data_IF_927222651523
#
_entry.id   IF_927222651523
#
_cell.length_a   1.000
_cell.length_b   1.000
_cell.length_c   1.000
_cell.angle_alpha   90.00
_cell.angle_beta   90.00
_cell.angle_gamma   90.00
#
_symmetry.space_group_name_H-M   'P 1'
#
loop_
_entity.id
_entity.type
_entity.pdbx_description
1 polymer ?
#
# COMPACT_ATOMS: atom_id res chain seq x y z
N UNK A 1 -12.47 -25.38 3.94
CA UNK A 1 -13.37 -23.84 3.78
C UNK A 1 -12.67 -23.02 4.44
N UNK A 2 -11.92 -22.13 3.72
CA UNK A 2 -11.51 -21.05 4.32
C UNK A 2 -12.10 -19.98 5.18
N UNK A 3 -11.68 -20.18 6.88
CA UNK A 3 -12.47 -19.10 7.10
C UNK A 3 -11.34 -17.97 7.49
N UNK A 4 -11.60 -16.82 7.13
CA UNK A 4 -11.01 -15.49 7.78
C UNK A 4 -11.31 -14.83 8.51
N UNK A 5 -11.20 -14.84 9.51
CA UNK A 5 -11.55 -13.83 10.35
C UNK A 5 -11.19 -12.18 10.12
N UNK A 6 -11.87 -11.29 10.05
CA UNK A 6 -11.69 -9.99 10.13
C UNK A 6 -12.21 -9.60 11.55
N UNK A 7 -11.48 -9.69 13.02
CA UNK A 7 -11.97 -8.86 14.22
C UNK A 7 -12.14 -7.21 14.00
N UNK A 8 -13.54 -7.54 13.78
CA UNK A 8 -13.76 -5.93 14.18
C UNK A 8 -13.93 -5.34 15.44
N UNK A 9 -13.45 -5.60 16.44
CA UNK A 9 -13.01 -5.26 18.18
C UNK A 9 -12.03 -4.43 18.28
N UNK A 10 -12.12 -3.15 17.58
CA UNK A 10 -11.29 -2.26 18.53
C UNK A 10 -11.28 -0.89 17.39
N UNK A 11 -12.12 -0.10 17.45
CA UNK A 11 -11.63 1.39 16.39
C UNK A 11 -10.63 2.41 17.46
N UNK A 12 -9.50 1.45 17.79
CA UNK A 12 -8.57 2.12 18.29
C UNK A 12 -7.52 1.27 18.60
N UNK A 13 -6.48 1.75 18.48
CA UNK A 13 -5.10 1.10 18.18
C UNK A 13 -5.05 0.05 16.98
N UNK A 14 -3.48 0.04 16.15
CA UNK A 14 -3.29 -0.73 15.12
C UNK A 14 -3.84 -2.29 15.00
N UNK A 15 -3.92 -3.10 14.34
CA UNK A 15 -3.85 -3.87 14.06
C UNK A 15 -4.61 -4.43 12.57
N UNK A 16 -4.00 -4.28 11.17
CA UNK A 16 -4.71 -5.31 10.24
C UNK A 16 -3.52 -6.52 10.20
N UNK A 17 -4.27 -7.10 10.02
CA UNK A 17 -3.86 -8.58 9.85
C UNK A 17 -4.82 -8.95 8.81
N UNK A 18 -3.75 -9.37 7.60
CA UNK A 18 -4.12 -10.44 6.57
C UNK A 18 -3.68 -12.02 6.64
N UNK A 19 -4.69 -12.62 7.12
CA UNK A 19 -4.57 -13.96 6.80
C UNK A 19 -4.92 -14.92 5.64
N UNK A 20 -4.57 -14.67 4.67
CA UNK A 20 -4.59 -16.10 3.54
C UNK A 20 -2.85 -16.80 3.64
N UNK A 21 -2.63 -17.97 3.71
CA UNK A 21 -1.36 -18.62 4.30
C UNK A 21 -0.31 -17.89 3.49
N UNK A 22 0.10 -16.73 2.62
CA UNK A 22 1.19 -16.23 2.03
C UNK A 22 1.35 -14.80 1.95
N UNK A 23 0.64 -14.00 3.17
CA UNK A 23 0.54 -12.41 2.62
C UNK A 23 1.08 -11.77 4.29
N UNK A 24 1.78 -10.97 4.55
CA UNK A 24 1.88 -10.47 5.79
C UNK A 24 1.32 -8.49 5.35
N UNK A 25 0.41 -8.04 5.79
CA UNK A 25 0.42 -6.81 6.52
C UNK A 25 0.48 -6.45 8.31
N UNK A 26 1.32 -5.10 8.32
CA UNK A 26 1.89 -4.94 9.48
C UNK A 26 1.55 -3.21 9.59
N UNK A 27 0.92 -3.28 11.00
CA UNK A 27 0.75 -1.80 11.04
C UNK A 27 0.92 -1.37 12.87
N UNK A 28 1.91 -0.67 12.84
CA UNK A 28 2.09 -0.34 13.97
C UNK A 28 2.40 1.56 14.14
N UNK A 29 2.05 1.55 15.89
CA UNK A 29 1.59 2.94 16.51
C UNK A 29 2.56 4.18 16.29
N UNK A 30 2.44 5.62 16.27
CA UNK A 30 2.62 6.60 15.37
C UNK A 30 3.88 7.76 16.22
N UNK A 31 4.65 6.58 17.13
CA UNK A 31 6.11 7.31 17.45
C UNK A 31 7.04 6.84 17.28
N UNK A 32 7.79 7.06 15.60
CA UNK A 32 8.93 7.11 16.03
C UNK A 32 9.36 6.91 14.05
N UNK A 33 10.41 7.83 13.76
CA UNK A 33 10.95 8.31 12.46
C UNK A 33 10.27 7.60 11.21
N UNK A 34 9.63 8.45 10.09
CA UNK A 34 8.75 7.86 9.23
C UNK A 34 8.99 6.63 8.97
N UNK A 35 10.20 7.07 8.16
CA UNK A 35 11.42 5.76 7.60
C UNK A 35 11.75 4.23 8.84
N UNK A 36 11.54 4.19 9.91
CA UNK A 36 11.45 2.71 10.28
C UNK A 36 10.67 2.28 10.87
N UNK A 37 9.41 2.41 10.24
CA UNK A 37 8.31 1.59 10.17
C UNK A 37 8.58 0.86 9.15
N UNK A 38 8.82 1.33 7.95
CA UNK A 38 8.88 0.51 6.49
C UNK A 38 9.97 -0.17 6.66
N UNK A 39 11.14 -0.06 7.01
CA UNK A 39 11.99 -0.72 7.60
C UNK A 39 12.07 -1.84 8.52
N UNK A 40 11.18 -1.85 9.98
CA UNK A 40 10.94 -3.01 10.48
C UNK A 40 9.87 -3.80 9.57
N UNK A 41 8.73 -3.31 8.86
CA UNK A 41 7.85 -4.14 8.20
C UNK A 41 8.39 -5.13 7.14
N UNK A 42 9.41 -4.74 6.13
CA UNK A 42 10.20 -5.26 5.57
C UNK A 42 11.01 -6.01 5.83
N UNK A 43 12.34 -6.16 7.00
CA UNK A 43 12.41 -6.66 7.75
C UNK A 43 12.04 -8.10 7.95
N UNK A 44 10.75 -7.88 8.71
CA UNK A 44 9.75 -8.78 9.45
C UNK A 44 9.16 -9.95 8.54
N UNK A 45 8.71 -9.06 7.00
CA UNK A 45 8.58 -9.41 5.73
C UNK A 45 9.65 -10.64 5.50
N UNK A 46 10.63 -10.17 5.17
CA UNK A 46 12.10 -10.77 4.86
C UNK A 46 12.15 -12.50 5.89
N UNK A 47 12.34 -11.71 7.05
CA UNK A 47 12.53 -13.18 8.31
C UNK A 47 11.25 -14.63 8.56
N UNK A 48 10.38 -13.57 7.42
CA UNK A 48 9.24 -14.67 7.20
C UNK A 48 9.49 -15.45 5.81
N UNK A 49 8.58 -16.96 5.72
CA UNK A 49 8.59 -17.28 4.10
C UNK A 49 7.46 -17.15 3.67
N UNK A 50 6.81 -15.77 3.65
CA UNK A 50 5.77 -15.48 2.50
C UNK A 50 5.90 -14.84 1.01
N UNK A 51 5.28 -15.01 0.31
CA UNK A 51 5.90 -14.80 -0.63
C UNK A 51 5.72 -13.54 -1.35
N UNK A 52 4.81 -12.64 -0.86
CA UNK A 52 4.47 -12.02 -0.90
C UNK A 52 4.27 -10.22 -0.07
N UNK A 53 5.36 -9.35 -0.13
CA UNK A 53 5.42 -8.20 0.76
C UNK A 53 3.99 -7.11 0.45
N UNK A 54 3.12 -6.96 1.15
CA UNK A 54 2.20 -6.15 0.68
C UNK A 54 1.78 -4.72 2.00
N UNK A 55 2.06 -3.24 1.59
CA UNK A 55 2.05 -2.58 2.43
C UNK A 55 0.57 -1.36 2.11
N UNK A 56 0.11 -0.73 3.20
CA UNK A 56 -1.54 -0.60 3.13
C UNK A 56 -1.11 0.56 4.56
N UNK A 57 -2.03 2.23 4.47
CA UNK A 57 -2.03 2.71 5.24
C UNK A 57 -3.40 2.20 5.94
N UNK A 58 -3.08 3.07 7.31
CA UNK A 58 -4.39 2.63 8.39
C UNK A 58 -6.12 3.04 7.99
N UNK A 59 -5.58 4.15 6.91
CA UNK A 59 -7.10 4.67 5.89
C UNK A 59 -7.26 3.78 4.80
N UNK A 60 -6.87 2.65 4.75
CA UNK A 60 -7.09 1.96 3.72
C UNK A 60 -8.00 0.39 3.69
N UNK A 61 -8.81 0.74 3.06
CA UNK A 61 -9.88 -0.73 3.05
C UNK A 61 -9.17 -1.45 2.01
N UNK A 62 -8.96 -3.09 2.66
CA UNK A 62 -8.10 -4.03 1.51
C UNK A 62 -9.72 -5.08 1.23
N UNK A 63 -9.59 -5.10 -0.29
CA UNK A 63 -10.24 -6.02 -1.03
C UNK A 63 -9.09 -7.31 -1.01
N UNK A 64 -9.01 -8.33 0.25
CA UNK A 64 -7.79 -9.39 0.51
C UNK A 64 -8.14 -10.01 -1.10
N UNK A 65 -9.78 -10.55 -1.27
CA UNK A 65 -9.77 -11.78 -2.23
C UNK A 65 -9.80 -11.06 -3.72
N UNK A 66 -9.63 -9.73 -3.83
CA UNK A 66 -8.65 -9.54 -5.03
C UNK A 66 -7.36 -8.92 -4.82
N UNK A 67 -7.05 -8.88 -4.10
CA UNK A 67 -5.11 -8.76 -3.66
C UNK A 67 -4.78 -10.20 -4.07
N UNK A 68 -5.29 -11.31 -3.72
CA UNK A 68 -4.62 -12.77 -3.68
C UNK A 68 -5.06 -13.56 -5.18
N UNK A 69 -5.90 -12.74 -5.99
CA UNK A 69 -6.53 -12.99 -7.28
C UNK A 69 -5.15 -12.26 -8.42
N UNK A 70 -4.94 -10.99 -8.16
CA UNK A 70 -4.14 -10.67 -9.34
C UNK A 70 -3.10 -10.91 -8.78
N UNK A 71 -2.11 -10.81 -7.35
CA UNK A 71 -0.99 -11.71 -6.92
C UNK A 71 -0.54 -13.06 -8.17
N UNK A 72 -1.90 -13.60 -7.74
CA UNK A 72 -2.19 -15.20 -8.50
C UNK A 72 -1.13 -15.44 -9.72
N UNK A 73 -1.16 -13.76 -10.69
CA UNK A 73 -1.05 -13.60 -11.80
C UNK A 73 0.91 -13.43 -12.19
N UNK A 74 1.13 -13.13 -11.14
CA UNK A 74 2.38 -13.17 -10.83
C UNK A 74 3.50 -13.84 -10.00
N UNK A 75 4.58 -14.37 -10.74
CA UNK A 75 5.20 -15.42 -10.54
C UNK A 75 6.52 -14.70 -9.42
N UNK A 76 5.83 -14.89 -7.65
CA UNK A 76 6.72 -14.51 -6.82
C UNK A 76 8.73 -15.14 -6.86
N UNK A 77 9.20 -15.74 -7.70
CA UNK A 77 10.53 -15.77 -7.87
C UNK A 77 10.65 -14.59 -9.08
N UNK A 78 10.07 -14.32 -9.59
CA UNK A 78 10.76 -13.26 -10.59
C UNK A 78 10.49 -11.33 -9.65
N UNK A 79 11.57 -10.54 -10.06
CA UNK A 79 10.99 -8.93 -9.36
C UNK A 79 9.92 -8.32 -9.92
N UNK A 80 8.83 -8.52 -9.00
CA UNK A 80 7.65 -7.29 -9.26
C UNK A 80 7.49 -6.37 -8.15
N UNK A 81 7.56 -5.31 -8.80
CA UNK A 81 6.95 -4.17 -7.85
C UNK A 81 5.61 -3.72 -8.28
N UNK A 82 4.85 -3.66 -7.23
CA UNK A 82 3.18 -3.44 -8.28
C UNK A 82 2.60 -2.56 -7.23
N UNK A 83 1.92 -1.76 -8.05
CA UNK A 83 1.11 -0.66 -7.43
C UNK A 83 0.73 0.78 -8.27
N UNK A 84 0.19 1.65 -7.45
CA UNK A 84 0.14 2.67 -8.64
C UNK A 84 0.86 4.10 -8.04
N UNK A 85 1.31 5.06 -8.80
CA UNK A 85 1.93 5.95 -8.52
C UNK A 85 0.58 7.35 -9.01
N UNK A 86 0.45 8.00 -7.69
CA UNK A 86 -0.30 9.35 -7.70
C UNK A 86 -0.09 10.59 -8.44
N UNK A 87 1.24 10.69 -8.97
CA UNK A 87 1.60 11.19 -9.83
C UNK A 87 1.59 11.32 -11.42
N UNK A 88 1.49 12.19 -12.02
CA UNK A 88 1.68 12.20 -13.60
C UNK A 88 2.95 12.02 -14.31
N UNK A 89 4.01 12.15 -13.60
CA UNK A 89 5.10 12.41 -14.16
C UNK A 89 6.14 11.58 -13.22
N UNK A 90 7.06 11.20 -13.41
CA UNK A 90 8.05 10.91 -12.78
C UNK A 90 8.49 11.31 -11.71
N UNK A 91 9.23 11.29 -10.14
CA UNK A 91 9.25 12.02 -9.44
C UNK A 91 10.57 12.59 -10.11
N UNK A 92 11.37 14.16 -10.22
CA UNK A 92 12.51 14.23 -10.40
C UNK A 92 13.27 14.67 -9.08
N UNK A 93 14.49 14.65 -8.52
CA UNK A 93 15.56 14.99 -7.38
C UNK A 93 16.43 15.17 -7.77
N UNK A 94 17.52 16.23 -7.26
CA UNK A 94 18.43 16.22 -7.17
C UNK A 94 19.37 15.28 -6.82
N UNK A 95 20.58 15.00 -7.83
CA UNK A 95 21.52 13.57 -7.29
C UNK A 95 22.45 14.31 -6.48
N UNK A 96 22.06 13.94 -5.07
CA UNK A 96 23.32 14.37 -3.90
C UNK A 96 24.36 13.96 -4.33
N UNK A 97 24.91 12.68 -4.88
CA UNK A 97 26.00 12.28 -4.94
C UNK A 97 26.89 11.99 -6.51
N UNK A 98 26.80 12.98 -7.00
CA UNK A 98 26.94 13.23 -8.59
C UNK A 98 28.65 12.45 -8.72
N UNK A 99 28.51 11.58 -9.21
CA UNK A 99 30.21 10.69 -9.89
C UNK A 99 30.72 11.41 -11.37
N UNK A 100 31.95 11.69 -11.82
CA UNK A 100 32.02 12.08 -12.85
C UNK A 100 31.18 11.45 -13.94
N UNK A 101 30.31 12.26 -15.06
CA UNK A 101 29.78 11.64 -16.05
C UNK A 101 28.28 11.23 -15.47
N UNK A 102 27.73 11.64 -14.21
CA UNK A 102 26.80 11.34 -14.09
C UNK A 102 25.39 12.26 -14.38
N UNK A 103 23.92 11.91 -14.91
CA UNK A 103 23.00 13.28 -14.94
C UNK A 103 22.89 14.29 -13.22
N UNK A 104 22.85 15.11 -13.15
CA UNK A 104 22.57 16.18 -12.05
C UNK A 104 21.04 15.99 -11.09
N UNK A 105 20.42 15.13 -11.67
CA UNK A 105 19.15 14.88 -11.96
C UNK A 105 18.90 13.38 -11.89
N UNK A 106 18.10 12.83 -11.04
CA UNK A 106 17.32 11.65 -10.97
C UNK A 106 15.45 11.18 -11.20
N UNK A 107 15.44 11.05 -12.37
CA UNK A 107 14.08 10.53 -12.31
C UNK A 107 13.47 8.94 -12.12
N UNK A 108 12.45 8.80 -11.37
CA UNK A 108 11.89 7.68 -11.45
C UNK A 108 10.51 7.25 -10.84
N UNK A 109 9.40 6.36 -10.76
CA UNK A 109 8.22 6.31 -10.32
C UNK A 109 8.38 6.08 -9.10
N UNK A 110 7.59 5.59 -8.51
CA UNK A 110 7.00 5.15 -6.90
C UNK A 110 5.49 4.63 -6.88
N UNK A 111 5.31 3.41 -6.23
CA UNK A 111 3.72 3.37 -5.69
C UNK A 111 3.17 3.97 -4.73
N UNK A 112 2.35 4.85 -4.61
CA UNK A 112 1.87 5.78 -3.42
C UNK A 112 1.44 4.92 -2.18
N UNK A 113 2.21 5.31 -1.21
CA UNK A 113 2.54 3.95 -0.05
C UNK A 113 0.40 3.85 0.46
N UNK A 114 -0.38 5.06 0.14
CA UNK A 114 -1.88 5.38 0.86
C UNK A 114 -2.45 4.59 -0.53
N UNK A 115 -2.09 4.26 -1.52
CA UNK A 115 -2.97 3.46 -2.39
C UNK A 115 -2.74 2.11 -2.00
N UNK A 116 -1.28 1.64 -1.55
CA UNK A 116 -0.57 0.16 -1.12
C UNK A 116 0.16 -0.34 -2.12
N UNK A 117 0.80 -1.09 -1.79
CA UNK A 117 1.43 -1.41 -2.95
C UNK A 117 2.02 -3.08 -1.91
N UNK A 118 2.75 -3.88 -3.29
CA UNK A 118 2.98 -5.40 -3.50
C UNK A 118 4.68 -5.25 -3.48
N UNK A 119 5.10 -6.06 -3.19
CA UNK A 119 6.60 -6.53 -3.80
C UNK A 119 6.82 -8.22 -3.80
N UNK A 120 7.29 -8.49 -4.65
CA UNK A 120 7.91 -9.96 -4.77
C UNK A 120 8.62 -10.56 -3.49
N UNK A 121 8.77 -11.64 -3.05
CA UNK A 121 10.03 -12.00 -2.27
C UNK A 121 10.89 -12.08 -2.72
N UNK A 122 11.35 -12.21 -3.96
CA UNK A 122 12.49 -12.10 -5.21
C UNK A 122 13.41 -10.95 -5.12
N UNK A 123 12.12 -9.89 -5.24
CA UNK A 123 12.65 -8.89 -5.61
C UNK A 123 12.98 -8.11 -3.85
N UNK A 124 12.22 -8.65 -3.02
CA UNK A 124 12.68 -7.83 -1.71
C UNK A 124 13.87 -8.13 -0.95
N UNK A 125 14.34 -9.72 -1.20
CA UNK A 125 15.77 -10.29 -1.32
C UNK A 125 16.67 -9.62 -2.02
N UNK A 126 16.77 -9.47 -3.03
CA UNK A 126 17.61 -8.46 -3.62
C UNK A 126 17.53 -7.05 -3.52
N UNK A 127 16.94 -6.47 -2.52
CA UNK A 127 16.91 -4.76 -2.19
C UNK A 127 17.66 -5.59 -0.97
N UNK A 128 17.46 -6.32 0.28
CA UNK A 128 17.74 -6.85 1.51
C UNK A 128 19.39 -6.20 1.69
N UNK A 129 20.12 -6.24 0.91
CA UNK A 129 21.41 -5.77 1.17
C UNK A 129 21.64 -4.01 1.15
N UNK A 130 20.88 -3.23 0.28
CA UNK A 130 20.37 -2.08 0.21
C UNK A 130 19.77 -1.37 1.45
N UNK A 131 19.04 -2.01 2.18
CA UNK A 131 17.26 -1.56 2.57
C UNK A 131 17.34 -2.51 3.73
N UNK A 132 17.62 -3.58 4.66
CA UNK A 132 17.26 -4.12 5.12
C UNK A 132 18.70 -3.75 6.44
N UNK A 133 18.49 -4.27 7.76
CA UNK A 133 19.61 -3.70 8.89
C UNK A 133 19.51 -1.98 9.69
N UNK A 134 18.47 -1.33 8.94
CA UNK A 134 18.46 0.26 9.06
C UNK A 134 19.06 0.66 8.15
N UNK A 135 19.44 0.16 6.99
CA UNK A 135 19.85 1.17 5.48
C UNK A 135 18.88 1.71 4.89
N UNK A 136 17.53 1.09 4.99
CA UNK A 136 16.31 1.96 4.41
C UNK A 136 16.72 3.34 4.56
N UNK A 137 16.35 3.36 6.67
CA UNK A 137 16.41 4.52 7.16
C UNK A 137 17.37 5.79 6.64
N UNK A 138 18.64 5.21 6.53
CA UNK A 138 19.87 6.23 5.88
C UNK A 138 19.45 6.63 5.06
N UNK A 139 19.00 5.77 3.47
CA UNK A 139 18.61 6.31 2.56
C UNK A 139 17.87 7.62 2.46
N UNK A 140 16.90 7.06 3.41
CA UNK A 140 15.24 8.31 3.27
C UNK A 140 15.94 9.60 4.04
N UNK A 141 16.75 9.15 4.93
CA UNK A 141 17.42 10.67 5.72
C UNK A 141 18.15 11.30 4.47
N UNK A 142 19.04 10.44 3.46
CA UNK A 142 20.19 11.06 2.42
C UNK A 142 19.20 11.77 1.76
N UNK A 143 18.13 11.30 0.63
CA UNK A 143 17.29 11.46 0.29
C UNK A 143 16.36 12.74 0.18
N UNK A 144 16.21 12.88 1.78
CA UNK A 144 14.98 13.88 2.42
C UNK A 144 13.19 13.25 1.27
N UNK A 145 13.42 12.03 1.02
CA UNK A 145 11.77 11.97 0.98
C UNK A 145 11.31 11.06 1.58
N UNK A 146 10.03 10.72 1.69
CA UNK A 146 8.90 9.69 2.50
C UNK A 146 9.09 8.56 2.19
N UNK A 147 8.52 7.51 3.10
CA UNK A 147 8.94 6.25 2.95
C UNK A 147 8.49 5.33 1.64
N UNK A 148 7.85 5.45 0.53
CA UNK A 148 7.12 5.16 -0.17
C UNK A 148 7.64 5.53 -1.52
N UNK A 149 8.35 6.99 -1.42
CA UNK A 149 9.38 7.59 -2.61
C UNK A 149 10.80 6.82 -1.90
N UNK A 150 11.26 6.65 -1.08
CA UNK A 150 12.26 6.13 -0.73
C UNK A 150 12.01 4.39 -1.14
N UNK A 151 11.09 3.80 -1.06
CA UNK A 151 10.96 2.45 -1.74
C UNK A 151 11.39 2.62 -3.42
N UNK A 152 10.68 3.34 -3.73
CA UNK A 152 10.79 3.45 -5.52
C UNK A 152 12.02 4.17 -5.98
N UNK A 153 12.78 4.90 -5.30
CA UNK A 153 14.48 5.34 -5.08
C UNK A 153 14.76 3.72 -5.28
N UNK A 154 14.58 2.89 -4.07
CA UNK A 154 15.43 1.68 -4.22
C UNK A 154 15.38 0.96 -5.58
N UNK A 155 13.72 0.80 -5.47
CA UNK A 155 13.90 -0.26 -6.64
C UNK A 155 13.73 0.47 -7.67
N UNK A 156 13.15 1.37 -8.47
CA UNK A 156 13.62 2.20 -9.80
C UNK A 156 14.88 2.56 -10.06
N UNK A 157 15.32 3.31 -9.37
CA UNK A 157 16.61 3.83 -9.78
C UNK A 157 17.79 2.90 -8.91
N UNK A 158 18.08 2.57 -7.83
CA UNK A 158 19.17 1.53 -7.27
C UNK A 158 19.04 0.23 -8.27
N UNK A 159 17.85 -0.29 -8.16
CA UNK A 159 17.60 -1.83 -8.74
C UNK A 159 17.55 -2.07 -9.99
N UNK A 160 17.15 -1.06 -10.23
CA UNK A 160 17.10 -0.48 -12.33
C UNK A 160 15.38 -2.02 -12.63
N UNK A 161 14.42 -1.61 -11.49
CA UNK A 161 13.19 -2.46 -11.97
C UNK A 161 11.80 -1.44 -11.72
N UNK A 162 11.43 -1.61 -12.92
CA UNK A 162 10.31 -0.48 -12.87
C UNK A 162 9.36 -0.71 -12.57
N UNK A 163 8.61 0.21 -11.80
CA UNK A 163 7.09 -0.45 -11.47
C UNK A 163 5.98 -1.03 -12.02
N UNK A 164 5.30 -1.48 -11.62
CA UNK A 164 4.31 -2.62 -12.56
C UNK A 164 3.28 -1.77 -12.14
N UNK A 165 2.44 -1.09 -13.10
CA UNK A 165 1.19 0.19 -12.62
C UNK A 165 -0.29 -1.16 -12.73
N UNK A 166 -0.72 -1.20 -11.32
CA UNK A 166 -1.84 -1.63 -11.27
C UNK A 166 -2.72 -0.61 -10.57
N UNK A 167 -3.81 -0.24 -11.69
CA UNK A 167 -4.72 0.37 -11.45
C UNK A 167 -5.83 0.15 -10.45
N UNK A 168 -6.19 -0.80 -10.00
CA UNK A 168 -6.79 -1.57 -8.70
C UNK A 168 -6.51 -1.12 -7.33
N UNK A 169 -5.56 -0.47 -7.22
CA UNK A 169 -5.30 0.10 -5.93
C UNK A 169 -5.41 1.59 -6.05
N UNK A 170 -6.08 2.58 -4.89
CA UNK A 170 -6.80 3.57 -4.73
C UNK A 170 -6.56 3.99 -3.44
N UNK A 171 -5.80 5.44 -3.80
CA UNK A 171 -5.08 6.63 -2.49
C UNK A 171 -6.27 7.58 -2.61
N UNK A 172 -6.48 8.36 -1.66
CA UNK A 172 -7.26 9.56 -1.14
C UNK A 172 -6.77 10.67 -1.85
N UNK A 173 -5.82 11.03 -2.74
CA UNK A 173 -4.81 11.50 -2.98
C UNK A 173 -5.75 11.38 -5.07
N UNK A 174 -6.66 10.81 -5.03
CA UNK A 174 -7.47 10.48 -6.22
C UNK A 174 -8.97 10.74 -5.47
N UNK A 175 -10.03 11.14 -6.76
CA UNK A 175 -11.41 11.59 -6.32
C UNK A 175 -12.31 10.39 -6.12
N UNK A 176 -12.28 9.65 -5.07
CA UNK A 176 -12.79 8.12 -4.28
C UNK A 176 -14.34 8.34 -4.96
N UNK A 177 -14.92 9.20 -5.10
CA UNK A 177 -16.58 9.38 -5.99
C UNK A 177 -16.04 9.04 -7.18
N UNK A 178 -15.01 8.78 -7.81
CA UNK A 178 -15.37 8.51 -9.72
C UNK A 178 -14.60 7.47 -9.71
N UNK A 179 -14.49 6.00 -8.24
CA UNK A 179 -14.70 4.66 -8.62
C UNK A 179 -15.62 4.65 -9.00
N UNK A 180 -16.43 3.75 -10.49
CA UNK A 180 -17.87 3.41 -10.38
C UNK A 180 -18.16 2.39 -9.45
N UNK A 181 -19.21 2.03 -8.58
CA UNK A 181 -19.62 1.10 -7.99
C UNK A 181 -19.64 -0.09 -8.69
N UNK A 182 -19.82 0.06 -9.87
CA UNK A 182 -20.19 -1.92 -10.42
C UNK A 182 -18.69 -2.07 -10.16
N UNK A 183 -17.84 -1.23 -10.28
CA UNK A 183 -16.47 -2.02 -10.66
C UNK A 183 -15.84 -2.20 -9.18
N UNK A 184 -16.11 -2.25 -8.19
CA UNK A 184 -16.05 -2.47 -6.65
C UNK A 184 -15.12 -3.88 -6.32
N UNK A 185 -15.92 -4.87 -6.85
CA UNK A 185 -15.30 -6.30 -6.40
C UNK A 185 -13.93 -6.33 -7.34
N UNK A 186 -13.75 -5.14 -8.46
CA UNK A 186 -12.35 -5.57 -9.05
C UNK A 186 -11.42 -4.87 -8.56
N UNK A 187 -11.69 -3.62 -7.30
CA UNK A 187 -10.67 -2.88 -7.21
C UNK A 187 -9.96 -3.84 -5.95
N UNK A 188 -8.66 -3.63 -5.68
CA UNK A 188 -8.04 -3.29 -4.35
C UNK A 188 -8.12 -3.20 -3.46
N UNK A 189 -7.69 -1.35 -3.21
CA UNK A 189 -7.73 -0.85 -2.25
C UNK A 189 -8.61 0.18 -2.61
N UNK A 190 -9.02 1.03 -1.42
CA UNK A 190 -9.51 1.77 -1.60
C UNK A 190 -8.94 2.62 -0.29
N UNK A 191 -9.28 4.40 -0.24
CA UNK A 191 -8.66 5.32 0.60
C UNK A 191 -10.06 6.27 1.58
N UNK A 192 -9.63 6.96 2.32
CA UNK A 192 -10.25 7.99 2.46
C UNK A 192 -9.74 9.59 2.82
N UNK A 193 -9.87 10.12 2.98
CA UNK A 193 -9.73 11.63 3.77
C UNK A 193 -10.49 12.69 3.69
N UNK A 194 -10.45 13.63 4.76
CA UNK A 194 -11.12 14.89 5.10
C UNK A 194 -10.43 15.45 4.71
N UNK A 195 -11.12 16.31 4.02
CA UNK A 195 -10.67 17.89 3.22
C UNK A 195 -11.03 18.71 3.87
N UNK A 196 -12.07 19.27 4.52
CA UNK A 196 -12.60 20.20 5.41
C UNK A 196 -13.34 19.22 6.42
N UNK A 197 -14.28 19.77 7.56
CA UNK A 197 -14.86 19.59 8.44
C UNK A 197 -16.52 18.99 8.49
N UNK A 198 -16.85 19.47 6.36
CA UNK A 198 -18.17 18.27 6.04
C UNK A 198 -17.48 17.96 4.57
N UNK A 199 -16.57 18.08 4.46
CA UNK A 199 -16.27 17.41 3.24
C UNK A 199 -15.08 15.94 3.49
N UNK A 200 -15.72 15.22 2.65
CA UNK A 200 -14.80 13.60 2.82
C UNK A 200 -14.24 13.64 1.73
N UNK A 201 -13.40 12.83 1.08
CA UNK A 201 -13.17 12.27 -0.15
C UNK A 201 -13.17 10.40 0.32
N UNK A 202 -14.46 10.27 0.15
CA UNK A 202 -14.98 8.85 -0.05
C UNK A 202 -15.46 8.24 -1.69
N UNK A 203 -15.74 6.62 -1.08
CA UNK A 203 -16.53 6.05 -2.23
C UNK A 203 -18.15 6.47 -2.43
N UNK A 204 -18.31 6.69 -3.18
CA UNK A 204 -19.86 7.04 -3.92
C UNK A 204 -20.51 5.48 -3.51
N UNK A 205 -21.35 5.08 -2.45
CA UNK A 205 -21.71 4.13 -2.34
C UNK A 205 -23.56 4.44 -1.37
N UNK A 206 -24.10 3.54 -1.72
CA UNK A 206 -25.67 3.28 -0.37
C UNK A 206 -25.36 2.48 0.79
N UNK A 207 -26.13 2.58 1.43
CA UNK A 207 -25.36 1.82 2.75
C UNK A 207 -25.71 2.31 4.40
N UNK A 208 -25.05 2.46 4.78
CA UNK A 208 -25.39 2.33 6.40
C UNK A 208 -25.26 4.06 6.24
N UNK A 209 -25.92 5.05 7.62
CA UNK A 209 -25.67 6.63 7.73
C UNK A 209 -24.56 6.94 7.59
N UNK A 210 -24.38 8.27 7.26
CA UNK A 210 -22.63 8.59 7.43
C UNK A 210 -22.26 9.09 8.46
N UNK A 211 -23.30 9.31 9.31
CA UNK A 211 -22.92 9.51 10.48
C UNK A 211 -22.48 7.85 11.63
N UNK A 212 -22.63 7.08 10.81
CA UNK A 212 -22.05 5.71 11.91
C UNK A 212 -20.94 5.32 10.90
N UNK A 213 -21.19 5.30 9.20
CA UNK A 213 -19.98 5.21 8.58
C UNK A 213 -19.64 6.44 8.07
N UNK A 214 -18.72 7.23 8.14
CA UNK A 214 -18.38 8.53 7.60
C UNK A 214 -17.07 8.23 6.44
N UNK A 215 -16.42 6.70 6.83
CA UNK A 215 -15.21 6.74 5.46
C UNK A 215 -16.22 5.85 4.83
N UNK A 216 -17.27 5.54 4.51
CA UNK A 216 -17.52 4.53 4.04
C UNK A 216 -17.20 3.01 3.54
N UNK A 217 -16.22 2.63 4.75
CA UNK A 217 -16.06 1.19 4.61
C UNK A 217 -17.18 0.09 5.06
N UNK A 218 -17.95 0.65 6.11
CA UNK A 218 -18.56 -0.66 6.40
C UNK A 218 -19.42 -0.68 4.83
N UNK A 219 -20.05 0.31 4.48
CA UNK A 219 -20.73 0.17 3.68
C UNK A 219 -20.55 -0.99 2.69
N UNK A 220 -19.09 -0.13 2.17
CA UNK A 220 -18.23 -1.23 0.98
C UNK A 220 -17.99 -2.19 1.17
N UNK A 221 -18.01 -2.65 2.40
CA UNK A 221 -17.45 -3.98 3.12
C UNK A 221 -18.85 -4.89 3.09
N UNK A 222 -19.85 -4.40 3.00
CA UNK A 222 -21.67 -5.03 3.20
C UNK A 222 -21.79 -4.66 1.81
N UNK A 223 -21.12 -4.55 0.76
CA UNK A 223 -21.35 -4.43 -0.95
C UNK A 223 -20.60 -5.59 -1.28
N UNK A 224 -19.39 -5.54 -1.02
CA UNK A 224 -18.38 -6.78 -1.28
C UNK A 224 -18.93 -8.10 -0.90
N UNK A 225 -19.40 -8.08 0.61
CA UNK A 225 -19.21 -9.51 1.47
C UNK A 225 -20.61 -9.19 2.13
N UNK A 226 -21.64 -9.15 1.39
CA UNK A 226 -23.26 -9.25 2.05
C UNK A 226 -23.83 -10.77 2.82
N UNK A 227 -23.12 -11.22 3.16
CA UNK A 227 -23.09 -12.41 3.85
C UNK A 227 -22.70 -12.37 5.33
N UNK A 228 -22.10 -11.50 5.48
CA UNK A 228 -22.06 -11.29 7.09
C UNK A 228 -23.13 -10.59 8.02
N UNK A 229 -23.75 -11.10 9.03
CA UNK A 229 -24.84 -10.81 10.07
C UNK A 229 -25.13 -9.42 10.24
N UNK A 230 -24.18 -8.63 10.66
CA UNK A 230 -24.45 -6.85 10.98
C UNK A 230 -24.39 -6.02 9.31
N UNK A 231 -24.61 -6.68 8.13
CA UNK A 231 -25.02 -5.93 6.97
C UNK A 231 -25.96 -5.92 6.84
N UNK A 232 -26.61 -4.45 6.56
CA UNK A 232 -28.30 -4.32 6.70
C UNK A 232 -28.45 -4.75 5.72
N UNK A 233 -29.98 -5.47 5.51
CA UNK A 233 -30.34 -6.17 4.28
C UNK A 233 -31.29 -5.06 3.31
#
# INVERSE_FOLDING_TARGET
>A
PLHIRQDYRTLSSSKVTCHPENVVSVGQPADLVFHRKMSVELDTFLDSDKKWFCHVDDDNYVNVERLVQVLGDYNPQEDWYLGKPSIRTPLEILNREPKPHTKPHITFWFATGGAGFCLSRALALKMMPIASGGRFMGIGEKIRLPDDVTMGYIIEHLLQKPLTVIDQFHSHLEPMKFIRQETFHEQITFSYSRYSKDEMNVVRIDGFDTRIDPTRFLSLHCFLFPHFKFCPR
#
